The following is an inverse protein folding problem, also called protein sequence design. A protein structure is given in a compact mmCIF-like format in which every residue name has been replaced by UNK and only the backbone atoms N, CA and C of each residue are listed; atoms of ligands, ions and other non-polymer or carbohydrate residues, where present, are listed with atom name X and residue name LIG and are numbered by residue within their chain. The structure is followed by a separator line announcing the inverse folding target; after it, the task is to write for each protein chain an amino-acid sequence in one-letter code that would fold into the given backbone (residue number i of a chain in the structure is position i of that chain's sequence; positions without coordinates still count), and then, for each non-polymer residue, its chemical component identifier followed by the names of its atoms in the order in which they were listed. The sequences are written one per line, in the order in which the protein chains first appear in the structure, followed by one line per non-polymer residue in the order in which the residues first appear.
data_IF_697160973200
#
_entry.id   IF_697160973200
#
_cell.length_a   1.000
_cell.length_b   1.000
_cell.length_c   1.000
_cell.angle_alpha   90.00
_cell.angle_beta   90.00
_cell.angle_gamma   90.00
#
_symmetry.space_group_name_H-M   'P 1'
#
loop_
_entity.id
_entity.type
_entity.pdbx_description
1 polymer ?
#
# COMPACT_ATOMS: atom_id res chain seq x y z
N UNK A 1 5.32 -18.81 -2.67
CA UNK A 1 6.31 -17.68 -3.36
C UNK A 1 5.64 -16.78 -2.43
N UNK A 2 6.76 -15.88 -2.16
CA UNK A 2 6.00 -14.17 -1.35
C UNK A 2 5.55 -13.58 -2.68
N UNK A 3 4.54 -12.62 -2.14
CA UNK A 3 4.01 -11.88 -2.88
C UNK A 3 4.27 -10.29 -2.82
N UNK A 4 4.27 -9.63 -3.95
CA UNK A 4 4.08 -8.15 -3.72
C UNK A 4 2.84 -7.06 -4.33
N UNK A 5 2.43 -6.78 -2.70
CA UNK A 5 1.18 -5.77 -3.02
C UNK A 5 0.90 -4.51 -3.15
N UNK A 6 0.64 -3.62 -4.08
CA UNK A 6 0.78 -2.39 -4.32
C UNK A 6 -0.80 -1.78 -3.84
N UNK A 7 -0.44 -0.83 -2.84
CA UNK A 7 -1.65 0.22 -2.32
C UNK A 7 -1.62 1.36 -3.15
N UNK A 8 -2.22 1.77 -4.33
CA UNK A 8 -2.43 3.07 -5.27
C UNK A 8 -4.34 3.25 -4.72
N UNK A 9 -4.25 4.58 -5.64
CA UNK A 9 -5.79 5.33 -6.01
C UNK A 9 -5.08 6.40 -6.74
N UNK A 10 -6.55 6.69 -7.56
CA UNK A 10 -6.49 7.81 -8.82
C UNK A 10 -6.51 9.09 -8.12
N UNK A 11 -6.65 9.49 -7.01
CA UNK A 11 -6.69 11.03 -6.20
C UNK A 11 -5.69 10.56 -4.81
N UNK A 12 -5.51 12.37 -4.14
CA UNK A 12 -4.92 11.95 -2.91
C UNK A 12 -5.70 11.88 -1.80
N UNK A 13 -5.63 11.67 -0.61
CA UNK A 13 -6.67 11.33 0.67
C UNK A 13 -7.09 10.49 0.35
N UNK A 14 -7.08 9.47 0.01
CA UNK A 14 -8.25 8.84 -0.34
C UNK A 14 -7.75 7.33 1.06
N UNK A 15 -6.54 7.34 1.02
CA UNK A 15 -6.11 6.61 2.65
C UNK A 15 -5.59 5.59 2.27
N UNK A 16 -4.89 5.95 1.54
CA UNK A 16 -3.82 4.67 1.10
C UNK A 16 -2.38 4.17 2.09
N UNK A 17 -1.85 5.13 2.73
CA UNK A 17 -0.70 5.25 3.56
C UNK A 17 -1.40 4.34 4.68
N UNK A 18 -2.26 4.81 5.16
CA UNK A 18 -3.37 4.40 6.34
C UNK A 18 -3.62 2.65 6.15
N UNK A 19 -4.01 2.45 4.82
CA UNK A 19 -4.11 0.82 4.63
C UNK A 19 -3.20 0.35 4.09
N UNK A 20 -2.18 0.29 3.31
CA UNK A 20 -1.38 0.24 3.51
C UNK A 20 -0.01 0.12 4.92
N UNK A 21 0.04 0.95 5.49
CA UNK A 21 0.92 0.69 6.80
C UNK A 21 -0.15 -0.39 8.00
N UNK A 22 -1.45 -0.75 8.05
CA UNK A 22 -2.12 -1.65 9.13
C UNK A 22 -2.44 -2.43 7.70
N UNK A 23 -2.42 -3.11 6.55
CA UNK A 23 -2.32 -4.38 5.93
C UNK A 23 -1.35 -5.44 5.87
N UNK A 24 -0.06 -4.12 5.74
CA UNK A 24 1.30 -4.79 6.09
C UNK A 24 1.25 -5.36 7.19
N UNK A 25 0.82 -4.35 8.73
CA UNK A 25 1.12 -4.84 9.99
C UNK A 25 0.12 -6.15 10.70
N UNK A 26 -1.14 -6.00 9.69
CA UNK A 26 -2.18 -7.50 9.65
C UNK A 26 -1.21 -8.70 9.39
N UNK A 27 -0.61 -8.77 7.95
CA UNK A 27 0.12 -9.57 7.44
C UNK A 27 1.14 -10.27 8.65
N UNK A 28 2.12 -9.04 8.89
CA UNK A 28 2.71 -9.37 10.33
C UNK A 28 1.92 -10.44 11.59
N UNK A 29 1.08 -9.46 11.73
CA UNK A 29 0.55 -10.57 12.83
C UNK A 29 -0.17 -11.59 12.61
N UNK A 30 -0.16 -12.00 11.22
CA UNK A 30 -0.60 -13.37 10.85
C UNK A 30 0.99 -14.08 10.79
N UNK A 31 1.72 -13.53 11.06
CA UNK A 31 3.05 -14.64 11.49
C UNK A 31 3.65 -14.68 10.30
N UNK A 32 3.88 -13.62 9.14
CA UNK A 32 4.14 -13.33 7.90
C UNK A 32 5.54 -12.31 8.07
N UNK A 33 6.51 -12.68 7.44
CA UNK A 33 7.78 -11.73 7.49
C UNK A 33 7.31 -10.81 6.15
N UNK A 34 7.24 -9.75 6.21
CA UNK A 34 6.63 -8.36 5.84
C UNK A 34 7.84 -7.28 5.20
N UNK A 35 7.49 -6.86 4.46
CA UNK A 35 8.84 -5.42 4.49
C UNK A 35 7.73 -4.44 3.64
N UNK A 36 7.11 -3.20 4.32
CA UNK A 36 6.46 -1.85 4.05
C UNK A 36 7.53 -0.83 2.86
N UNK A 37 7.39 -0.61 1.90
CA UNK A 37 7.51 0.25 1.42
C UNK A 37 6.86 1.81 0.54
N UNK A 38 8.18 2.66 1.18
CA UNK A 38 7.38 4.11 1.09
C UNK A 38 7.85 4.53 -0.39
N UNK A 39 6.84 4.28 -1.73
CA UNK A 39 6.81 4.55 -2.83
C UNK A 39 6.26 5.89 -3.20
N UNK A 40 5.99 6.93 -2.20
CA UNK A 40 5.53 8.28 -2.91
C UNK A 40 6.59 9.46 -2.07
N UNK A 41 7.52 9.50 -3.16
CA UNK A 41 8.88 10.50 -3.09
C UNK A 41 8.47 11.81 -2.85
N UNK A 42 7.32 12.50 -3.47
CA UNK A 42 6.68 13.42 -3.43
C UNK A 42 6.21 13.79 -1.99
N UNK A 43 5.91 13.15 -1.30
CA UNK A 43 5.01 13.32 -0.11
C UNK A 43 5.42 12.26 1.19
N UNK A 44 6.85 11.77 1.75
CA UNK A 44 7.11 10.29 2.53
C UNK A 44 6.50 11.44 3.59
N UNK A 45 6.04 9.64 4.20
CA UNK A 45 5.25 9.78 5.35
C UNK A 45 5.38 8.55 5.89
N UNK A 46 5.95 7.37 5.75
CA UNK A 46 6.06 6.50 6.67
C UNK A 46 7.17 6.75 7.63
N UNK A 47 8.30 7.38 6.96
CA UNK A 47 9.33 8.06 8.20
C UNK A 47 8.40 8.75 9.55
N UNK A 48 7.28 9.15 9.42
CA UNK A 48 6.75 9.76 10.58
C UNK A 48 5.72 9.01 11.36
N UNK A 49 4.96 8.17 10.37
CA UNK A 49 3.72 7.36 11.12
C UNK A 49 4.44 6.13 11.69
N UNK A 50 5.20 5.53 11.07
CA UNK A 50 6.14 4.67 11.79
C UNK A 50 7.42 5.33 12.65
N UNK A 51 6.99 5.95 13.43
CA UNK A 51 8.11 6.82 14.18
C UNK A 51 9.68 6.04 13.95
N UNK A 52 10.10 5.64 12.91
CA UNK A 52 11.42 5.29 12.71
C UNK A 52 12.79 6.33 13.05
N UNK A 53 13.44 5.65 13.72
CA UNK A 53 14.70 6.14 14.16
C UNK A 53 15.86 5.21 13.00
N UNK A 54 17.17 6.05 12.72
CA UNK A 54 18.29 5.63 12.74
C UNK A 54 18.33 4.80 11.10
N UNK A 55 17.61 5.55 10.36
CA UNK A 55 18.09 5.06 9.21
C UNK A 55 19.27 5.27 8.43
N UNK A 56 20.07 3.97 7.72
CA UNK A 56 21.36 4.16 7.70
C UNK A 56 21.20 4.65 5.82
N UNK A 57 20.25 4.08 5.42
CA UNK A 57 19.98 4.39 4.20
C UNK A 57 18.91 4.51 3.64
N UNK A 58 18.00 5.42 2.73
CA UNK A 58 16.60 5.70 2.24
C UNK A 58 16.53 4.94 0.89
N UNK A 59 15.54 4.11 0.79
CA UNK A 59 14.74 3.70 -0.56
C UNK A 59 15.28 4.71 -1.61
N UNK A 60 15.21 5.85 -1.62
CA UNK A 60 15.68 6.90 -3.07
C UNK A 60 17.18 6.38 -2.90
N UNK A 61 18.30 5.92 -1.91
CA UNK A 61 19.60 5.62 -2.43
C UNK A 61 19.44 4.22 -2.90
N UNK A 62 18.91 3.12 -2.94
CA UNK A 62 19.02 2.22 -3.31
C UNK A 62 18.74 2.25 -4.85
N UNK A 63 17.66 3.57 -4.86
CA UNK A 63 16.60 2.95 -6.02
C UNK A 63 17.62 3.86 -6.74
N UNK A 64 18.45 4.88 -6.49
CA UNK A 64 20.03 5.59 -7.07
C UNK A 64 20.80 4.86 -7.24
N UNK A 65 21.23 3.73 -6.56
CA UNK A 65 22.17 2.96 -6.66
C UNK A 65 23.30 3.37 -5.70
N UNK A 66 23.20 3.88 -4.89
CA UNK A 66 23.93 4.52 -3.95
C UNK A 66 23.70 3.75 -2.55
N UNK A 67 23.23 2.86 -2.40
CA UNK A 67 22.93 1.67 -1.03
C UNK A 67 22.55 0.45 -1.74
N UNK A 68 22.81 -0.71 -0.69
CA UNK A 68 22.42 -1.51 -0.83
C UNK A 68 21.30 -1.82 -0.27
N UNK A 69 19.52 -2.56 -0.67
CA UNK A 69 18.37 -3.25 -0.14
C UNK A 69 18.65 -3.44 1.47
N UNK A 70 19.56 -4.30 1.76
CA UNK A 70 19.57 -4.49 3.33
C UNK A 70 19.79 -3.49 4.21
N UNK A 71 20.65 -2.27 3.57
CA UNK A 71 20.85 -1.13 4.72
C UNK A 71 20.01 -0.23 4.60
N UNK A 72 18.84 -0.25 3.42
CA UNK A 72 17.57 0.64 3.53
C UNK A 72 16.32 -0.47 4.55
N UNK A 73 16.42 -1.71 5.02
CA UNK A 73 15.67 -2.45 5.70
C UNK A 73 15.14 -1.93 7.15
N UNK A 74 14.45 -1.22 7.88
CA UNK A 74 14.51 -0.90 9.02
C UNK A 74 13.87 -1.68 9.57
N UNK A 75 14.13 -2.87 10.96
CA UNK A 75 13.68 -3.64 11.56
C UNK A 75 12.28 -3.07 12.75
N UNK A 76 11.10 -3.00 12.18
CA UNK A 76 10.17 -3.03 13.38
C UNK A 76 9.76 -3.91 14.10
N UNK A 77 10.16 -5.25 13.92
CA UNK A 77 8.97 -6.24 14.37
C UNK A 77 8.36 -5.89 15.63
N UNK A 78 9.87 -5.47 16.80
CA UNK A 78 9.76 -5.28 17.73
C UNK A 78 8.30 -4.50 18.11
N UNK A 79 7.65 -3.29 17.05
CA UNK A 79 6.42 -2.69 17.36
C UNK A 79 5.26 -3.33 17.59
N UNK A 80 5.45 -4.85 16.83
CA UNK A 80 3.93 -5.24 16.59
C UNK A 80 3.91 -6.65 17.18
N UNK A 81 3.02 -6.91 18.32
CA UNK A 81 2.90 -8.44 18.89
C UNK A 81 2.49 -9.23 18.04
N UNK A 82 3.07 -10.35 18.02
CA UNK A 82 2.88 -11.00 17.36
C UNK A 82 4.26 -12.41 17.04
N UNK A 83 4.30 -13.50 16.25
CA UNK A 83 5.40 -14.48 15.44
C UNK A 83 5.71 -13.50 14.54
N UNK A 84 5.39 -12.51 13.21
CA UNK A 84 5.99 -12.55 12.69
C UNK A 84 6.79 -11.71 12.51
N UNK A 85 7.04 -10.97 11.24
CA UNK A 85 8.62 -9.56 11.08
C UNK A 85 7.82 -9.00 10.75
N UNK A 86 8.16 -7.67 10.79
CA UNK A 86 7.56 -6.31 10.13
C UNK A 86 8.96 -5.21 9.89
N UNK A 87 9.13 -5.03 8.63
CA UNK A 87 10.17 -4.38 8.33
C UNK A 87 9.81 -3.39 7.21
N UNK A 88 11.23 -1.91 7.32
CA UNK A 88 10.31 -0.81 6.37
C UNK A 88 11.42 -0.48 5.61
N UNK A 89 10.99 -0.15 4.27
CA UNK A 89 11.75 0.49 3.50
C UNK A 89 11.30 1.71 3.17
N UNK A 90 12.19 2.56 3.65
CA UNK A 90 11.48 4.72 3.73
C UNK A 90 11.93 5.45 3.20
N UNK A 91 11.18 6.33 2.26
CA UNK A 91 11.13 7.16 1.37
C UNK A 91 12.34 8.40 2.47
N UNK A 92 13.25 9.48 1.92
CA UNK A 92 13.83 10.19 2.11
C UNK A 92 13.06 11.40 2.89
N UNK A 93 12.36 12.05 3.81
CA UNK A 93 11.41 13.28 3.80
C UNK A 93 12.70 14.32 3.68
N UNK A 94 13.47 14.33 3.40
CA UNK A 94 14.34 15.75 3.50
C UNK A 94 13.75 16.53 1.75
N UNK A 95 13.92 17.89 2.39
CA UNK A 95 13.14 18.47 0.84
C UNK A 95 14.68 18.37 -0.40
N UNK A 96 15.67 18.17 -0.25
CA UNK A 96 16.26 18.07 -1.13
C UNK A 96 16.41 16.46 -2.10
N UNK A 97 15.86 15.61 -1.13
CA UNK A 97 15.74 14.30 -1.45
C UNK A 97 14.19 14.29 -2.58
N UNK A 98 12.97 15.00 -2.13
CA UNK A 98 11.82 14.94 -2.42
C UNK A 98 12.21 15.77 -4.04
N UNK A 99 12.88 16.90 -4.00
CA UNK A 99 13.39 18.02 -5.13
C UNK A 99 14.29 17.01 -6.13
N UNK A 100 14.99 15.93 -5.58
CA UNK A 100 15.85 14.99 -6.21
C UNK A 100 14.93 14.01 -7.57
N UNK A 101 14.28 13.49 -6.71
CA UNK A 101 13.03 12.14 -6.80
C UNK A 101 12.13 13.09 -7.93
N UNK A 102 11.71 14.22 -7.61
CA UNK A 102 11.04 14.71 -8.14
C UNK A 102 11.52 15.34 -9.48
N UNK A 103 12.91 15.47 -10.13
CA UNK A 103 14.02 16.02 -11.16
C UNK A 103 14.07 15.29 -12.03
N UNK A 104 13.88 13.58 -11.40
CA UNK A 104 14.36 12.22 -12.11
C UNK A 104 13.93 12.13 -13.54
N UNK A 105 14.67 11.51 -14.77
CA UNK A 105 14.34 11.79 -15.75
C UNK A 105 13.88 10.43 -16.11
N UNK A 106 13.22 10.10 -17.47
CA UNK A 106 12.52 8.56 -18.02
C UNK A 106 13.72 7.11 -17.52
N UNK A 107 15.15 7.62 -17.86
CA UNK A 107 15.71 6.88 -17.84
C UNK A 107 16.30 6.41 -16.51
N UNK A 108 16.24 7.35 -15.57
CA UNK A 108 15.97 7.17 -13.96
C UNK A 108 15.27 6.29 -13.35
N UNK A 109 13.78 6.56 -14.52
CA UNK A 109 13.02 5.63 -14.22
C UNK A 109 12.96 4.33 -14.31
N UNK A 110 13.03 4.06 -14.91
CA UNK A 110 13.44 2.76 -16.41
C UNK A 110 14.68 2.01 -15.40
N UNK A 111 15.61 2.09 -14.99
CA UNK A 111 16.56 1.79 -13.60
C UNK A 111 16.67 1.72 -12.39
N UNK A 112 15.22 2.69 -11.62
CA UNK A 112 14.47 2.27 -10.63
C UNK A 112 13.46 1.12 -10.25
N UNK A 113 12.90 0.72 -11.86
CA UNK A 113 11.75 -0.42 -12.51
C UNK A 113 12.75 -1.45 -12.12
N UNK A 114 13.90 -1.72 -12.74
CA UNK A 114 14.88 -2.86 -12.73
C UNK A 114 14.94 -3.06 -11.81
N UNK A 115 15.17 -2.15 -10.42
CA UNK A 115 15.37 -2.41 -9.19
C UNK A 115 14.46 -2.64 -8.45
N UNK A 116 13.29 -2.75 -8.90
CA UNK A 116 11.84 -2.83 -7.83
C UNK A 116 11.76 -4.16 -7.71
N UNK A 117 11.93 -4.43 -9.68
CA UNK A 117 11.41 -6.07 -10.41
C UNK A 117 12.64 -7.55 -9.75
N UNK A 118 13.76 -6.43 -9.13
CA UNK A 118 15.30 -7.05 -8.42
C UNK A 118 15.02 -7.98 -7.23
N UNK A 119 13.96 -6.67 -6.57
CA UNK A 119 13.56 -7.26 -4.99
C UNK A 119 12.51 -8.53 -4.77
N UNK A 120 12.22 -9.08 -6.21
CA UNK A 120 11.47 -10.35 -6.30
C UNK A 120 12.86 -11.57 -5.97
N UNK A 121 13.67 -11.35 -6.57
CA UNK A 121 14.79 -12.42 -6.16
C UNK A 121 15.09 -12.43 -4.70
N UNK A 122 15.94 -10.97 -4.13
CA UNK A 122 16.71 -10.71 -2.77
C UNK A 122 15.84 -10.88 -1.92
N UNK A 123 14.33 -10.31 -1.74
CA UNK A 123 13.84 -10.29 -0.31
C UNK A 123 12.64 -11.43 -0.39
N UNK A 124 12.17 -11.87 -1.58
CA UNK A 124 11.08 -12.47 -1.28
C UNK A 124 11.78 -14.39 -2.05
N UNK A 125 12.95 -14.15 -2.52
CA UNK A 125 13.17 -15.71 -2.95
C UNK A 125 14.45 -15.84 -1.88
N UNK A 126 15.71 -15.02 -1.75
CA UNK A 126 16.35 -15.25 -0.78
C UNK A 126 16.23 -15.32 0.46
N UNK A 127 15.83 -13.91 1.01
CA UNK A 127 15.54 -13.41 2.35
C UNK A 127 14.19 -14.17 2.84
N UNK A 128 13.22 -14.76 2.00
CA UNK A 128 11.81 -15.50 2.49
C UNK A 128 11.04 -14.19 3.35
N UNK A 129 10.84 -12.95 2.09
CA UNK A 129 9.53 -12.22 3.03
C UNK A 129 8.32 -12.80 2.52
N UNK A 130 7.56 -13.18 3.00
CA UNK A 130 6.03 -13.52 2.50
C UNK A 130 5.31 -12.34 1.61
N UNK A 131 5.71 -10.86 1.82
CA UNK A 131 5.20 -9.85 1.64
C UNK A 131 5.96 -8.40 1.17
N UNK A 132 5.50 -7.76 0.30
CA UNK A 132 6.42 -6.31 0.11
C UNK A 132 4.97 -5.89 -0.25
N UNK A 133 4.65 -4.92 0.78
CA UNK A 133 3.56 -4.13 0.44
C UNK A 133 4.31 -2.47 0.08
N UNK A 134 3.76 -2.20 -0.63
CA UNK A 134 4.39 -0.72 -1.73
C UNK A 134 3.03 -0.29 -1.29
N UNK A 135 3.18 1.24 -0.79
CA UNK A 135 2.48 2.76 -0.46
C UNK A 135 3.04 3.15 -1.25
N UNK A 136 2.15 3.94 -2.20
CA UNK A 136 2.33 4.59 -3.55
C UNK A 136 2.02 5.88 -3.73
N UNK A 137 2.07 6.76 -4.38
CA UNK A 137 1.94 8.81 -4.30
C UNK A 137 0.37 7.60 -5.62
N UNK A 138 -0.31 9.04 -5.41
CA UNK A 138 -1.50 8.71 -6.87
C UNK A 138 -1.30 9.15 -7.70
N UNK A 139 -2.15 9.08 -8.62
CA UNK A 139 -2.49 9.12 -9.92
C UNK A 139 -1.71 8.31 -10.94
N UNK A 140 -0.83 9.07 -11.91
CA UNK A 140 0.11 8.63 -13.11
C UNK A 140 1.78 8.89 -12.99
N UNK A 141 2.05 8.74 -11.66
CA UNK A 141 3.67 9.14 -11.39
C UNK A 141 4.21 7.99 -11.64
N UNK A 142 5.38 8.06 -12.42
CA UNK A 142 6.66 6.85 -12.70
C UNK A 142 6.63 6.43 -11.66
N UNK A 143 6.85 6.46 -10.27
CA UNK A 143 7.21 5.85 -9.06
C UNK A 143 5.99 4.94 -8.84
N UNK A 144 4.10 5.39 -9.03
CA UNK A 144 3.50 4.42 -8.79
C UNK A 144 2.95 3.60 -10.15
N UNK A 145 3.43 3.97 -11.19
CA UNK A 145 3.19 3.31 -12.44
C UNK A 145 4.39 1.99 -12.05
N UNK A 146 5.76 2.47 -11.71
CA UNK A 146 6.60 1.00 -11.47
C UNK A 146 6.06 -0.04 -10.10
N UNK A 147 5.92 0.70 -9.23
CA UNK A 147 4.77 -0.25 -8.21
C UNK A 147 4.06 -1.09 -8.61
N UNK A 148 2.82 -0.15 -9.59
CA UNK A 148 1.70 -1.48 -10.23
C UNK A 148 2.24 -2.52 -10.99
N UNK A 149 3.36 -2.08 -12.00
CA UNK A 149 4.08 -3.21 -12.74
C UNK A 149 4.79 -3.91 -11.88
N UNK A 150 5.59 -3.94 -10.96
CA UNK A 150 6.21 -5.04 -9.94
C UNK A 150 5.43 -5.74 -9.45
N UNK A 151 3.84 -5.41 -9.10
CA UNK A 151 3.03 -5.55 -8.03
C UNK A 151 2.50 -7.06 -8.67
N UNK A 152 2.05 -8.50 -7.76
CA UNK A 152 1.26 -9.16 -7.77
C UNK A 152 -0.04 -8.98 -7.75
N UNK A 153 -0.21 -8.17 -7.17
CA UNK A 153 -1.52 -7.79 -6.59
C UNK A 153 -1.98 -5.66 -6.24
N UNK A 154 -2.79 -5.68 -6.57
CA UNK A 154 -2.92 -3.99 -6.48
C UNK A 154 -4.35 -4.04 -5.43
N UNK A 155 -4.61 -3.82 -4.64
CA UNK A 155 -5.78 -2.43 -4.08
C UNK A 155 -5.43 -1.68 -4.11
N UNK A 156 -6.59 -1.43 -4.52
CA UNK A 156 -7.05 0.11 -5.40
C UNK A 156 -7.96 1.17 -4.25
N UNK A 157 -7.75 1.95 -3.68
CA UNK A 157 -8.54 2.69 -2.89
C UNK A 157 -9.38 3.79 -3.44
N UNK A 158 -10.20 3.77 -3.16
CA UNK A 158 -11.14 5.23 -3.88
C UNK A 158 -12.33 5.45 -2.67
N UNK A 159 -12.90 6.86 -2.57
CA UNK A 159 -13.87 7.18 -2.08
C UNK A 159 -14.91 7.19 -2.73
N UNK A 160 -16.31 7.73 -2.37
CA UNK A 160 -17.75 7.62 -3.27
C UNK A 160 -17.64 8.94 -3.92
N UNK A 161 -16.27 9.90 -3.80
CA UNK A 161 -16.45 11.11 -4.56
C UNK A 161 -17.03 10.79 -6.24
N UNK A 162 -17.45 11.84 -6.85
CA UNK A 162 -17.94 11.21 -8.31
C UNK A 162 -16.36 11.47 -9.38
N UNK A 163 -15.42 12.59 -8.63
CA UNK A 163 -14.43 12.67 -9.94
C UNK A 163 -13.47 11.55 -9.42
N UNK A 164 -13.41 10.58 -8.12
CA UNK A 164 -12.40 9.72 -7.62
C UNK A 164 -12.77 8.61 -8.48
N UNK A 165 -14.43 8.20 -8.49
CA UNK A 165 -14.70 7.26 -8.90
C UNK A 165 -14.58 6.92 -10.44
N UNK A 166 -15.00 8.43 -11.29
CA UNK A 166 -14.40 8.54 -12.54
C UNK A 166 -13.34 8.30 -12.95
N UNK A 167 -11.79 8.95 -12.44
CA UNK A 167 -11.20 8.32 -12.14
C UNK A 167 -10.01 7.28 -12.26
N UNK A 168 -10.92 6.71 -11.19
CA UNK A 168 -10.69 5.06 -10.76
C UNK A 168 -11.12 3.90 -11.46
N UNK A 169 -12.20 4.65 -12.60
CA UNK A 169 -13.04 3.89 -13.37
C UNK A 169 -11.83 4.01 -15.02
N UNK A 170 -11.35 4.99 -14.95
CA UNK A 170 -10.06 5.12 -16.34
C UNK A 170 -8.81 4.90 -15.68
N UNK A 171 -8.23 4.16 -14.70
CA UNK A 171 -7.64 3.58 -14.17
C UNK A 171 -7.38 2.48 -13.91
N UNK A 172 -8.65 2.05 -14.26
CA UNK A 172 -8.68 0.16 -14.16
C UNK A 172 -8.47 -0.01 -15.58
N UNK A 173 -9.22 0.36 -16.58
CA UNK A 173 -9.36 0.17 -17.88
C UNK A 173 -7.66 0.62 -18.40
N UNK A 174 -7.11 1.92 -18.44
CA UNK A 174 -5.68 2.29 -18.62
C UNK A 174 -4.86 2.40 -18.47
N UNK A 175 -4.59 1.33 -16.66
CA UNK A 175 -3.65 1.12 -16.42
C UNK A 175 -3.70 -0.34 -15.74
N UNK A 176 -4.79 -0.75 -14.98
CA UNK A 176 -3.95 -1.86 -14.07
C UNK A 176 -4.63 -3.37 -15.01
N UNK A 177 -5.95 -3.04 -15.90
CA UNK A 177 -6.04 -4.16 -17.23
C UNK A 177 -5.13 -4.28 -17.77
N UNK A 178 -4.46 -2.82 -18.57
CA UNK A 178 -3.32 -3.06 -19.60
C UNK A 178 -1.91 -3.82 -19.25
N UNK A 179 -1.69 -3.75 -17.93
CA UNK A 179 -0.79 -4.39 -17.49
C UNK A 179 -1.27 -6.06 -16.28
N UNK A 180 -2.51 -6.33 -16.78
CA UNK A 180 -2.83 -7.64 -16.74
C UNK A 180 -3.20 -7.94 -14.57
N UNK A 181 -3.09 -6.67 -14.53
CA UNK A 181 -3.04 -6.68 -12.41
C UNK A 181 -4.18 -7.40 -11.96
N UNK A 182 -3.56 -8.49 -10.78
CA UNK A 182 -4.92 -8.78 -10.24
C UNK A 182 -5.35 -7.34 -9.15
N UNK A 183 -6.44 -6.87 -9.12
CA UNK A 183 -6.37 -5.80 -8.79
C UNK A 183 -8.36 -6.02 -7.46
N UNK A 184 -7.90 -5.58 -6.74
CA UNK A 184 -9.21 -5.58 -5.53
C UNK A 184 -9.57 -4.39 -5.49
N UNK A 185 -10.50 -3.57 -5.14
CA UNK A 185 -10.89 -2.31 -4.87
C UNK A 185 -11.42 -2.32 -3.49
N UNK A 186 -11.02 -1.14 -2.54
CA UNK A 186 -11.66 -0.52 -1.85
C UNK A 186 -12.16 0.64 -1.27
N UNK A 187 -13.60 0.29 -0.87
CA UNK A 187 -14.41 2.07 -0.49
C UNK A 187 -13.80 2.25 0.34
N UNK A 188 -13.03 3.19 0.85
CA UNK A 188 -12.79 4.14 1.91
C UNK A 188 -13.69 5.32 2.22
N UNK A 189 -13.75 5.40 3.69
CA UNK A 189 -14.14 6.55 3.80
C UNK A 189 -15.91 7.09 3.53
N UNK A 190 -16.72 6.10 3.91
CA UNK A 190 -18.19 5.67 3.42
C UNK A 190 -18.45 6.72 4.68
N UNK A 191 -19.40 7.21 4.14
CA UNK A 191 -20.25 7.78 5.43
C UNK A 191 -21.38 7.05 5.30
N UNK A 192 -21.95 6.92 6.03
CA UNK A 192 -22.94 5.38 6.34
C UNK A 192 -23.68 4.40 5.70
N UNK A 193 -22.91 3.43 5.88
CA UNK A 193 -22.27 2.09 5.84
C UNK A 193 -23.06 0.82 6.88
N UNK A 194 -24.23 1.48 7.85
CA UNK A 194 -24.13 0.47 8.88
C UNK A 194 -25.10 -0.41 9.06
N UNK A 195 -26.54 -0.48 7.48
CA UNK A 195 -27.53 -1.51 7.22
C UNK A 195 -26.83 -2.54 6.84
N UNK A 196 -27.25 -3.74 6.52
CA UNK A 196 -26.75 -4.72 5.58
C UNK A 196 -27.09 -4.85 4.11
N UNK A 197 -28.68 -4.22 4.57
CA UNK A 197 -28.98 -3.35 3.00
C UNK A 197 -28.40 -2.52 1.96
N UNK A 198 -27.42 -1.08 2.86
CA UNK A 198 -26.82 -0.86 1.78
C UNK A 198 -25.65 -1.22 1.48
N UNK A 199 -25.31 -2.15 2.54
CA UNK A 199 -23.87 -3.00 1.87
C UNK A 199 -24.09 -4.23 0.97
N UNK A 200 -24.94 -4.58 0.59
CA UNK A 200 -25.74 -5.28 -0.68
C UNK A 200 -25.39 -4.61 -1.68
N UNK A 201 -26.23 -3.55 -1.63
CA UNK A 201 -26.70 -2.77 -2.75
C UNK A 201 -25.45 -1.77 -2.83
N UNK A 202 -24.26 -1.45 -2.39
CA UNK A 202 -23.21 -0.83 -2.52
C UNK A 202 -22.36 -1.50 -3.18
N UNK A 203 -22.15 -2.89 -3.05
CA UNK A 203 -21.44 -4.39 -3.18
C UNK A 203 -21.82 -4.81 -4.92
N UNK A 204 -23.09 -4.36 -5.34
CA UNK A 204 -23.54 -4.34 -6.59
C UNK A 204 -23.28 -3.54 -7.51
N UNK A 205 -23.39 -2.25 -7.04
CA UNK A 205 -23.09 -1.02 -7.67
C UNK A 205 -21.93 -0.88 -8.14
N UNK A 206 -20.72 -1.40 -7.05
CA UNK A 206 -19.32 -1.73 -6.97
C UNK A 206 -18.78 -2.55 -8.09
N UNK A 207 -19.44 -3.79 -8.68
CA UNK A 207 -19.42 -4.39 -9.08
C UNK A 207 -19.80 -3.71 -10.51
N UNK A 208 -21.13 -3.39 -10.87
CA UNK A 208 -21.37 -2.97 -12.27
C UNK A 208 -20.30 -1.84 -12.73
N UNK A 209 -20.21 -0.91 -11.72
CA UNK A 209 -19.19 0.32 -11.73
C UNK A 209 -17.75 0.07 -12.31
N UNK A 210 -17.33 -1.07 -11.59
CA UNK A 210 -15.65 -0.58 -11.35
C UNK A 210 -15.25 -2.17 -12.20
N UNK A 211 -15.90 -3.36 -12.43
CA UNK A 211 -16.03 -4.63 -12.82
C UNK A 211 -14.63 -5.38 -12.16
N UNK A 212 -14.56 -5.25 -10.91
CA UNK A 212 -13.40 -5.50 -10.00
C UNK A 212 -14.13 -5.96 -8.74
N UNK A 213 -13.10 -7.28 -8.19
CA UNK A 213 -13.85 -7.83 -6.86
C UNK A 213 -13.47 -6.75 -5.61
N UNK A 214 -14.22 -6.54 -4.95
CA UNK A 214 -14.47 -5.66 -3.77
C UNK A 214 -14.00 -6.37 -2.76
N UNK A 215 -12.76 -5.55 -2.25
CA UNK A 215 -11.88 -6.30 -0.84
C UNK A 215 -12.33 -5.46 0.44
N UNK A 216 -13.27 -4.78 -0.03
CA UNK A 216 -13.33 -3.99 1.71
C UNK A 216 -14.64 -2.96 1.32
N UNK A 217 -15.01 -2.88 2.31
CA UNK A 217 -15.58 -0.83 2.80
C UNK A 217 -15.32 -0.18 4.04
N UNK A 218 -15.01 0.61 4.28
CA UNK A 218 -14.40 1.07 5.17
C UNK A 218 -15.15 2.36 5.28
N UNK A 219 -15.91 2.32 6.59
CA UNK A 219 -17.29 3.52 7.01
C UNK A 219 -15.50 4.67 7.22
N UNK A 220 -16.18 5.57 7.60
CA UNK A 220 -15.78 7.00 7.94
C UNK A 220 -15.89 7.09 9.66
N UNK A 221 -14.52 6.82 10.08
CA UNK A 221 -14.21 6.38 11.50
C UNK A 221 -13.44 7.99 11.80
N UNK A 222 -13.83 8.53 12.99
CA UNK A 222 -13.72 9.55 13.46
C UNK A 222 -12.86 9.61 14.41
N UNK A 223 -12.25 8.68 15.31
CA UNK A 223 -11.36 7.74 15.68
C UNK A 223 -9.99 7.72 15.03
N UNK A 224 -9.94 7.36 13.82
CA UNK A 224 -9.06 7.10 12.97
C UNK A 224 -8.60 7.83 12.69
N UNK A 225 -9.03 9.44 12.49
CA UNK A 225 -8.71 10.32 11.70
C UNK A 225 -8.13 11.45 13.40
N UNK A 226 -8.39 11.19 14.40
CA UNK A 226 -8.46 11.63 15.46
C UNK A 226 -6.92 11.00 16.22
N UNK A 227 -6.39 10.16 15.59
CA UNK A 227 -5.24 9.14 15.88
C UNK A 227 -4.02 9.81 14.74
N UNK A 228 -4.22 10.82 13.95
CA UNK A 228 -3.28 11.81 13.26
C UNK A 228 -2.25 10.56 12.38
N UNK A 229 -2.50 9.46 12.05
CA UNK A 229 -1.32 8.66 11.72
C UNK A 229 -0.25 8.27 13.45
N UNK A 230 -0.59 8.52 14.49
CA UNK A 230 -0.03 7.75 15.57
C UNK A 230 -0.37 6.47 16.11
N UNK A 231 -1.32 5.89 15.20
CA UNK A 231 -1.73 4.41 15.43
C UNK A 231 -1.14 3.68 14.75
N UNK A 232 -0.79 2.66 14.36
CA UNK A 232 -0.73 1.38 13.79
C UNK A 232 -1.96 0.65 14.55
N UNK A 233 -3.16 0.80 14.02
CA UNK A 233 -4.81 0.01 14.24
C UNK A 233 -4.47 -1.01 14.31
N UNK A 234 -4.04 -2.19 13.47
CA UNK A 234 -3.84 -3.16 13.86
C UNK A 234 -3.36 -4.06 14.67
N UNK A 235 -2.37 -3.08 15.49
CA UNK A 235 -1.65 -3.27 16.46
C UNK A 235 -2.31 -2.69 17.48
N UNK A 236 -2.37 -1.24 17.65
CA UNK A 236 -3.06 -0.83 18.81
C UNK A 236 -4.31 -0.90 19.28
N UNK A 237 -5.21 -1.23 17.99
CA UNK A 237 -7.02 -1.17 18.31
C UNK A 237 -6.96 -2.93 17.53
N UNK A 238 -6.73 -3.70 18.08
CA UNK A 238 -7.02 -5.02 17.53
C UNK A 238 -8.86 -5.38 17.34
N UNK A 239 -9.89 -4.63 18.54
CA UNK A 239 -10.97 -5.36 17.77
C UNK A 239 -11.69 -3.98 17.23
N UNK A 240 -11.22 -3.32 16.88
CA UNK A 240 -11.86 -1.96 16.41
C UNK A 240 -12.57 -2.56 14.80
N UNK A 241 -13.61 -1.87 14.28
CA UNK A 241 -14.44 -2.15 13.07
C UNK A 241 -13.17 -2.19 11.76
N UNK A 242 -12.78 -1.53 11.88
CA UNK A 242 -11.61 -1.29 11.03
C UNK A 242 -10.52 -2.06 10.94
N UNK A 243 -9.70 -2.06 11.84
CA UNK A 243 -9.22 -3.54 12.03
C UNK A 243 -9.37 -5.16 11.10
N UNK A 244 -10.89 -5.48 11.81
CA UNK A 244 -11.90 -6.68 11.40
C UNK A 244 -11.40 -6.67 9.38
N UNK A 245 -11.81 -5.27 9.62
CA UNK A 245 -11.92 -5.28 7.40
C UNK A 245 -10.62 -5.16 6.97
N UNK A 246 -9.70 -4.78 7.86
CA UNK A 246 -8.38 -5.09 7.13
C UNK A 246 -7.85 -6.53 7.33
N UNK A 247 -8.26 -7.24 8.31
CA UNK A 247 -8.36 -8.72 8.70
C UNK A 247 -8.62 -9.55 7.40
N UNK A 248 -9.98 -9.37 7.60
CA UNK A 248 -10.99 -9.52 6.22
C UNK A 248 -9.96 -9.37 4.70
N UNK A 249 -9.78 -8.03 4.62
CA UNK A 249 -8.99 -8.24 3.17
C UNK A 249 -7.74 -8.90 3.09
N UNK A 250 -6.93 -8.94 4.32
CA UNK A 250 -5.75 -9.56 4.39
C UNK A 250 -5.88 -11.07 3.64
N UNK A 251 -6.75 -11.90 4.52
CA UNK A 251 -7.00 -13.02 4.26
C UNK A 251 -7.72 -13.44 2.87
N UNK A 252 -8.19 -12.61 2.03
CA UNK A 252 -8.42 -12.23 0.79
C UNK A 252 -7.28 -12.68 -0.22
N UNK A 253 -6.92 -11.59 0.40
CA UNK A 253 -5.57 -11.20 -0.61
C UNK A 253 -4.64 -12.55 -0.04
N UNK A 254 -4.32 -13.01 0.90
CA UNK A 254 -3.77 -14.22 0.88
C UNK A 254 -3.99 -15.28 0.00
N UNK A 255 -5.56 -15.75 0.52
CA UNK A 255 -6.10 -17.39 0.27
C UNK A 255 -6.12 -17.32 -1.49
N UNK A 256 -5.65 -16.08 -2.43
CA UNK A 256 -5.99 -16.10 -4.00
C UNK A 256 -6.98 -16.06 -4.41
N UNK A 257 -8.22 -16.33 -3.61
CA UNK A 257 -9.69 -16.11 -4.04
C UNK A 257 -10.29 -14.62 -4.87
N UNK A 258 -9.44 -14.10 -5.22
CA UNK A 258 -9.63 -12.44 -5.87
C UNK A 258 -9.94 -13.12 -7.10
N UNK A 259 -10.97 -13.79 -7.47
CA UNK A 259 -11.06 -13.84 -8.78
C UNK A 259 -11.72 -13.11 -9.76
#
# INVERSE_FOLDING_TARGET
MGKIVAVHSYKGGTGKTLLSVNLAATFAKHGKKVCLFDLDFRAPSLFAILKAENCECWLNDYLNGSCDINKVLVDLSSRLQGNGNFYAALANPATEAIRDMSAKDRKWEMRALGKLLALRNVLLNDQKFDYLVFDTSPGLQYSSINAIVTADFVVVATTGDRSDVNGTKRMLRELYNLFEKKTGLVINKVLDSTSKSKKDEMNSRVKDVYQVPLLGIVPCFCDVLRAEGNLIFAEDKPNHPFTKILDEMAKEIESNDVN
#
